data_IF_059198976158
#
_entry.id   IF_059198976158
#
_cell.length_a   1.000
_cell.length_b   1.000
_cell.length_c   1.000
_cell.angle_alpha   90.00
_cell.angle_beta   90.00
_cell.angle_gamma   90.00
#
_symmetry.space_group_name_H-M   'P 1'
#
loop_
_entity.id
_entity.type
_entity.pdbx_description
1 polymer ?
#
# COMPACT_ATOMS: atom_id res chain seq x y z
N UNK A 1 -24.29 14.96 3.81
CA UNK A 1 -25.44 13.89 4.75
C UNK A 1 -23.91 12.93 4.56
N UNK A 2 -23.12 12.05 5.55
CA UNK A 2 -23.05 11.18 4.82
C UNK A 2 -23.60 9.94 4.87
N UNK A 3 -22.02 9.31 4.33
CA UNK A 3 -22.90 8.09 3.27
C UNK A 3 -23.43 6.92 3.89
N UNK A 4 -22.99 6.78 5.14
CA UNK A 4 -23.23 5.74 6.31
C UNK A 4 -23.39 6.83 7.67
N UNK A 5 -24.48 6.14 8.94
CA UNK A 5 -24.41 7.10 9.58
C UNK A 5 -23.99 6.76 11.15
N UNK A 6 -23.47 5.34 11.22
CA UNK A 6 -22.64 4.09 11.66
C UNK A 6 -22.07 3.22 11.47
N UNK A 7 -21.02 2.58 12.27
CA UNK A 7 -20.41 1.36 11.86
C UNK A 7 -20.11 0.82 12.88
N UNK A 8 -19.81 -0.45 12.44
CA UNK A 8 -19.32 -1.35 13.61
C UNK A 8 -18.14 -1.34 14.36
N UNK A 9 -17.37 -0.67 15.33
CA UNK A 9 -16.48 -0.41 15.71
C UNK A 9 -15.36 -1.77 15.88
N UNK A 10 -16.35 -2.92 16.47
CA UNK A 10 -15.49 -4.40 16.25
C UNK A 10 -15.05 -4.87 15.05
N UNK A 11 -15.74 -4.05 13.88
CA UNK A 11 -15.51 -5.38 12.20
C UNK A 11 -14.18 -4.18 11.86
N UNK A 12 -14.31 -2.77 12.58
CA UNK A 12 -13.11 -2.11 11.92
C UNK A 12 -11.84 -2.30 12.64
N UNK A 13 -11.87 -2.95 14.03
CA UNK A 13 -10.83 -3.18 14.73
C UNK A 13 -10.40 -4.97 14.21
N UNK A 14 -11.74 -5.02 13.89
CA UNK A 14 -10.88 -6.75 13.30
C UNK A 14 -10.26 -6.18 11.67
N UNK A 15 -11.00 -5.97 10.90
CA UNK A 15 -10.42 -5.57 9.53
C UNK A 15 -8.93 -5.14 9.45
N UNK A 16 -8.76 -4.32 10.57
CA UNK A 16 -7.55 -3.75 11.28
C UNK A 16 -6.12 -4.63 11.55
N UNK A 17 -6.85 -5.70 12.30
CA UNK A 17 -5.81 -6.95 13.03
C UNK A 17 -5.73 -7.88 11.48
N UNK A 18 -6.54 -7.95 11.02
CA UNK A 18 -6.15 -8.96 9.43
C UNK A 18 -5.28 -8.47 8.27
N UNK A 19 -5.68 -7.01 8.52
CA UNK A 19 -4.66 -6.43 7.90
C UNK A 19 -3.34 -6.22 7.98
N UNK A 20 -3.00 -6.27 9.36
CA UNK A 20 -1.92 -6.01 10.14
C UNK A 20 -1.01 -7.56 10.19
N UNK A 21 -2.32 -8.68 10.17
CA UNK A 21 -1.22 -9.74 10.05
C UNK A 21 -0.92 -9.87 8.78
N UNK A 22 -2.33 -9.92 7.84
CA UNK A 22 -0.85 -10.15 6.53
C UNK A 22 -0.20 -9.54 5.71
N UNK A 23 0.15 -8.32 6.51
CA UNK A 23 0.95 -7.36 6.33
C UNK A 23 2.43 -7.82 6.58
N UNK A 24 2.35 -8.29 7.89
CA UNK A 24 3.97 -8.91 8.41
C UNK A 24 4.17 -10.13 8.35
N UNK A 25 2.92 -10.85 7.63
CA UNK A 25 3.11 -12.36 6.62
C UNK A 25 3.90 -12.19 5.99
N UNK A 26 3.12 -11.18 4.95
CA UNK A 26 3.79 -11.03 3.28
C UNK A 26 4.90 -10.03 3.64
N UNK A 27 5.31 -9.41 4.80
CA UNK A 27 6.82 -8.87 4.26
C UNK A 27 7.84 -10.04 4.90
N UNK A 28 7.87 -10.69 5.69
CA UNK A 28 8.63 -11.73 6.13
C UNK A 28 8.51 -12.96 5.18
N UNK A 29 8.08 -13.33 4.17
CA UNK A 29 7.68 -13.90 3.29
C UNK A 29 8.41 -13.60 2.22
N UNK A 30 8.61 -12.54 2.05
CA UNK A 30 9.91 -11.44 1.20
C UNK A 30 10.96 -11.01 1.51
N UNK A 31 11.00 -10.59 2.41
CA UNK A 31 12.25 -11.13 3.45
C UNK A 31 13.05 -12.28 3.12
N UNK A 32 12.18 -13.58 3.92
CA UNK A 32 13.22 -14.90 3.68
C UNK A 32 13.46 -15.25 1.96
N UNK A 33 12.23 -14.93 1.24
CA UNK A 33 12.54 -15.24 -0.05
C UNK A 33 13.81 -14.40 -0.74
N UNK A 34 14.54 -13.36 -0.23
CA UNK A 34 15.07 -12.34 -0.70
C UNK A 34 16.56 -12.69 -0.99
N UNK A 35 17.18 -12.68 -2.22
CA UNK A 35 18.27 -13.54 -2.98
C UNK A 35 19.38 -12.41 -3.45
N UNK A 36 20.42 -12.63 -3.20
CA UNK A 36 21.76 -11.52 -3.46
C UNK A 36 22.09 -11.44 -4.85
N UNK A 37 21.77 -12.72 -5.39
CA UNK A 37 22.42 -12.62 -6.47
C UNK A 37 21.31 -12.03 -7.83
N UNK A 38 20.17 -12.54 -7.49
CA UNK A 38 18.90 -11.55 -8.09
C UNK A 38 18.63 -10.15 -7.74
N UNK A 39 19.05 -9.92 -6.89
CA UNK A 39 19.18 -8.09 -6.39
C UNK A 39 20.23 -7.36 -6.85
N UNK A 40 21.21 -8.08 -6.84
CA UNK A 40 22.91 -7.77 -6.99
C UNK A 40 22.67 -7.20 -8.87
N UNK A 41 21.46 -8.37 -9.85
CA UNK A 41 21.92 -8.15 -10.95
C UNK A 41 20.73 -6.73 -11.57
N UNK A 42 20.13 -5.75 -10.76
CA UNK A 42 19.71 -4.78 -10.79
C UNK A 42 20.00 -3.71 -10.34
N UNK A 43 21.23 -3.76 -9.44
CA UNK A 43 21.57 -2.84 -8.67
C UNK A 43 22.69 -1.98 -9.16
N UNK A 44 23.49 -1.11 -8.95
CA UNK A 44 24.37 -0.33 -9.73
C UNK A 44 25.53 -0.45 -8.79
N UNK A 45 26.65 -1.78 -9.19
CA UNK A 45 27.31 -1.56 -7.87
C UNK A 45 28.92 -0.32 -8.27
N UNK A 46 28.66 0.04 -9.34
CA UNK A 46 29.38 1.86 -9.50
C UNK A 46 29.35 2.72 -7.93
N UNK A 47 27.85 2.33 -8.22
CA UNK A 47 27.20 3.95 -6.86
C UNK A 47 27.69 3.03 -5.56
N UNK A 48 27.94 1.71 -5.18
CA UNK A 48 28.43 1.15 -4.21
C UNK A 48 29.79 1.75 -4.07
N UNK A 49 30.18 1.57 -5.24
CA UNK A 49 32.08 1.92 -5.02
C UNK A 49 32.03 3.71 -4.60
N UNK A 50 31.09 4.39 -5.32
CA UNK A 50 31.51 5.73 -5.28
C UNK A 50 31.04 6.26 -4.03
N UNK A 51 29.96 5.51 -3.40
CA UNK A 51 29.91 5.87 -2.06
C UNK A 51 30.76 5.56 -0.54
N UNK A 52 31.89 4.68 -1.85
CA UNK A 52 33.00 3.95 -0.70
C UNK A 52 32.36 3.47 0.15
N UNK A 53 31.55 2.50 -0.31
CA UNK A 53 31.36 1.08 0.85
C UNK A 53 32.12 -0.08 0.64
N UNK A 54 32.93 -0.34 1.98
CA UNK A 54 33.71 -1.03 2.28
C UNK A 54 33.70 -2.50 2.62
N UNK A 55 32.93 -3.09 2.72
CA UNK A 55 32.13 -4.15 3.34
C UNK A 55 31.23 -4.33 2.81
N UNK A 56 31.21 -6.34 2.66
CA UNK A 56 29.77 -7.26 2.26
C UNK A 56 28.57 -6.51 3.26
N UNK A 57 28.49 -6.24 4.50
CA UNK A 57 28.07 -6.27 5.16
C UNK A 57 26.99 -4.84 5.04
N UNK A 58 28.06 -3.41 4.44
CA UNK A 58 27.65 -2.51 4.38
C UNK A 58 26.54 -2.25 3.25
N UNK A 59 26.93 -2.81 2.26
CA UNK A 59 26.23 -3.24 0.31
C UNK A 59 24.96 -3.96 1.31
N UNK A 60 25.16 -5.26 1.99
CA UNK A 60 23.84 -5.82 2.34
C UNK A 60 22.82 -5.54 2.93
N UNK A 61 23.45 -4.39 3.73
CA UNK A 61 22.46 -3.64 4.74
C UNK A 61 21.55 -2.52 3.99
N UNK A 62 22.56 -2.08 2.79
CA UNK A 62 21.49 -0.54 2.14
C UNK A 62 21.11 -1.48 1.26
N UNK A 63 21.08 -2.34 0.70
CA UNK A 63 20.32 -3.71 0.07
C UNK A 63 18.87 -3.43 0.80
N UNK A 64 19.23 -4.64 1.63
CA UNK A 64 17.98 -5.22 2.96
C UNK A 64 17.49 -4.11 3.52
N UNK A 65 17.88 -3.17 3.84
CA UNK A 65 16.95 -1.84 4.35
C UNK A 65 16.02 -1.56 3.33
N UNK A 66 16.82 -1.07 1.68
CA UNK A 66 15.97 -0.48 0.54
C UNK A 66 15.22 -1.28 0.20
N UNK A 67 14.93 -2.76 0.52
CA UNK A 67 14.19 -3.27 -0.49
C UNK A 67 12.83 -3.38 0.79
N UNK A 68 13.40 -4.02 1.95
CA UNK A 68 12.27 -3.62 3.26
C UNK A 68 11.19 -2.45 2.94
N UNK A 69 11.78 -1.51 2.95
CA UNK A 69 11.46 0.43 2.82
C UNK A 69 9.95 0.25 1.53
N UNK A 70 10.72 -0.17 0.54
CA UNK A 70 9.60 -0.37 -0.81
C UNK A 70 8.54 -1.67 -0.77
N UNK A 71 8.96 -2.96 0.09
CA UNK A 71 8.17 -3.87 0.00
C UNK A 71 6.80 -2.97 1.13
N UNK A 72 7.86 -2.51 2.78
CA UNK A 72 6.23 -2.36 3.24
C UNK A 72 5.35 -0.83 2.69
N UNK A 73 6.05 -0.37 1.95
CA UNK A 73 5.14 0.55 1.31
C UNK A 73 4.41 -0.35 0.77
N UNK A 74 4.40 -0.83 -0.56
CA UNK A 74 3.93 -1.49 -1.08
C UNK A 74 2.58 -2.58 -0.72
N UNK A 75 3.04 -3.37 0.33
CA UNK A 75 2.41 -4.44 0.68
C UNK A 75 1.42 -3.72 1.97
N UNK A 76 1.56 -2.83 2.53
CA UNK A 76 1.29 -1.91 3.45
C UNK A 76 0.05 -1.22 2.99
N UNK A 77 0.33 -0.58 1.80
CA UNK A 77 -0.78 -0.22 0.34
C UNK A 77 -1.62 -0.73 0.13
N UNK A 78 -1.62 -2.24 -0.35
CA UNK A 78 -2.67 -2.79 -0.89
C UNK A 78 -3.30 -3.50 0.30
N UNK A 79 -2.71 -3.61 1.27
CA UNK A 79 -3.92 -4.48 2.57
C UNK A 79 -4.43 -4.08 3.26
N UNK A 80 -3.98 -2.53 3.86
CA UNK A 80 -4.27 -1.94 4.66
C UNK A 80 -5.73 -1.16 4.48
N UNK A 81 -5.82 -0.21 3.69
CA UNK A 81 -7.46 0.50 3.90
C UNK A 81 -8.41 0.12 3.31
N UNK A 82 -8.07 -0.38 2.13
CA UNK A 82 -9.61 -1.05 1.73
C UNK A 82 -10.38 -2.04 2.64
N UNK A 83 -10.10 -2.96 3.33
CA UNK A 83 -10.56 -3.71 4.34
C UNK A 83 -11.45 -2.91 5.40
N UNK A 84 -10.68 -1.54 5.76
CA UNK A 84 -11.09 -1.32 6.67
C UNK A 84 -12.17 -0.17 6.50
N UNK A 85 -12.04 0.32 5.07
CA UNK A 85 -13.27 0.87 4.62
C UNK A 85 -14.18 0.35 3.93
N UNK A 86 -14.12 -0.75 3.23
CA UNK A 86 -15.32 -1.70 3.69
C UNK A 86 -16.23 -1.95 5.20
N UNK A 87 -15.63 -2.13 6.23
CA UNK A 87 -15.94 -2.44 7.48
C UNK A 87 -16.67 -1.35 8.25
N UNK A 88 -16.01 0.07 7.54
CA UNK A 88 -16.84 1.35 8.20
C UNK A 88 -17.81 1.56 7.68
N UNK A 89 -17.72 1.22 6.23
CA UNK A 89 -18.80 1.95 5.15
C UNK A 89 -20.33 1.86 5.20
N UNK A 90 -20.68 0.44 5.52
CA UNK A 90 -21.89 -0.38 6.05
C UNK A 90 -22.17 -0.66 4.37
N UNK A 91 -21.11 -0.22 3.66
CA UNK A 91 -21.51 -1.25 1.86
C UNK A 91 -21.03 -2.50 2.05
N UNK A 92 -21.39 -2.57 0.77
CA UNK A 92 -20.82 -4.29 0.66
C UNK A 92 -19.23 -4.10 -0.42
N UNK A 93 -18.38 -4.69 -0.40
CA UNK A 93 -17.39 -5.21 -1.74
C UNK A 93 -18.17 -5.00 -2.88
N UNK A 94 -17.53 -4.30 -3.77
CA UNK A 94 -18.46 -3.98 -4.93
C UNK A 94 -17.69 -5.19 -6.33
N UNK A 95 -18.73 -5.99 -6.92
CA UNK A 95 -18.41 -6.15 -8.11
C UNK A 95 -17.59 -5.71 -9.52
N UNK A 96 -17.87 -4.66 -9.30
CA UNK A 96 -17.61 -3.76 -10.55
C UNK A 96 -15.89 -3.29 -10.50
N UNK A 97 -15.50 -3.36 -11.57
CA UNK A 97 -14.06 -3.44 -11.79
C UNK A 97 -13.63 -1.95 -11.02
N UNK A 98 -12.96 -1.70 -10.32
CA UNK A 98 -12.15 -0.33 -10.12
C UNK A 98 -12.97 0.54 -9.46
N UNK A 99 -14.09 -0.04 -8.43
CA UNK A 99 -14.72 0.35 -7.58
C UNK A 99 -14.32 -1.21 -5.93
N UNK A 100 -13.98 -0.38 -5.25
CA UNK A 100 -13.69 -1.16 -3.94
C UNK A 100 -15.31 -1.13 -3.19
N UNK A 101 -16.11 -0.22 -2.94
CA UNK A 101 -17.57 -0.34 -2.15
C UNK A 101 -18.41 0.63 -3.36
N UNK A 102 -19.67 -0.16 -2.10
CA UNK A 102 -20.85 0.17 -3.43
C UNK A 102 -21.58 0.08 -2.27
N UNK A 103 -22.75 1.31 -1.87
CA UNK A 103 -23.54 1.47 -1.10
C UNK A 103 -25.16 2.11 -1.39
N UNK A 104 -25.92 1.14 -1.68
CA UNK A 104 -27.41 1.38 -1.80
C UNK A 104 -28.38 2.26 -0.60
N UNK A 105 -28.49 3.68 -0.54
CA UNK A 105 -29.26 4.29 0.03
C UNK A 105 -30.73 4.13 -0.86
N UNK A 106 -31.48 3.61 0.13
CA UNK A 106 -33.14 2.87 -0.26
C UNK A 106 -34.03 4.22 -0.05
N UNK A 107 -33.62 5.36 0.69
CA UNK A 107 -34.44 6.03 0.74
C UNK A 107 -34.50 7.17 0.07
N UNK A 108 -33.04 7.82 -0.39
CA UNK A 108 -33.04 8.55 -1.80
C UNK A 108 -32.64 7.78 -3.11
N UNK A 109 -33.57 6.48 -3.61
CA UNK A 109 -32.72 5.49 -4.41
C UNK A 109 -31.38 5.84 -5.04
N UNK A 110 -30.75 5.87 -4.24
CA UNK A 110 -28.91 6.19 -4.75
C UNK A 110 -28.11 5.55 -4.39
N UNK A 111 -27.29 5.04 -5.50
CA UNK A 111 -25.70 4.18 -5.39
C UNK A 111 -24.37 5.14 -5.35
N UNK A 112 -24.03 4.90 -4.15
CA UNK A 112 -22.67 5.40 -3.97
C UNK A 112 -21.95 4.76 -4.45
N UNK A 113 -20.80 4.99 -5.37
CA UNK A 113 -19.68 4.33 -6.06
C UNK A 113 -17.94 5.02 -5.43
N UNK A 114 -17.47 3.85 -4.62
CA UNK A 114 -16.13 3.93 -4.09
C UNK A 114 -15.17 3.81 -4.35
N UNK A 115 -14.32 4.39 -5.16
CA UNK A 115 -12.38 3.44 -5.48
C UNK A 115 -11.83 4.10 -4.26
N UNK A 116 -11.54 3.10 -3.08
CA UNK A 116 -10.90 3.39 -1.82
C UNK A 116 -9.28 3.46 -2.49
N UNK A 117 -8.43 4.78 -2.26
CA UNK A 117 -6.73 4.38 -2.50
C UNK A 117 -6.17 5.47 -0.84
N UNK A 118 -4.83 4.62 -0.73
CA UNK A 118 -4.15 5.54 0.21
C UNK A 118 -4.10 6.46 0.12
N UNK A 119 -3.71 7.14 -0.71
CA UNK A 119 -3.13 8.81 -0.67
C UNK A 119 -3.31 9.57 -2.31
N UNK A 120 -3.36 10.38 -1.70
CA UNK A 120 -3.63 11.51 -3.35
C UNK A 120 -2.74 11.66 -4.48
N UNK A 121 -1.68 10.82 -4.24
CA UNK A 121 -0.77 10.82 -5.07
C UNK A 121 -0.67 9.44 -6.05
N UNK A 122 -1.56 8.62 -5.85
CA UNK A 122 -1.81 7.48 -6.78
C UNK A 122 -1.86 6.93 -8.29
N UNK A 123 -2.58 8.11 -8.83
CA UNK A 123 -2.75 7.79 -10.37
C UNK A 123 -1.41 8.65 -10.90
N UNK A 124 -1.11 7.79 -11.85
CA UNK A 124 -0.85 8.17 -13.41
C UNK A 124 -2.03 8.32 -13.99
N UNK A 125 -1.71 9.52 -15.46
CA UNK A 125 -2.27 9.65 -16.37
C UNK A 125 -3.27 8.38 -16.91
N UNK A 126 -2.63 6.93 -17.21
CA UNK A 126 -3.57 5.76 -17.66
C UNK A 126 -4.32 5.22 -16.50
N UNK A 127 -3.94 5.10 -15.44
CA UNK A 127 -4.76 4.69 -14.34
C UNK A 127 -5.95 6.02 -13.83
N UNK A 128 -5.81 7.01 -13.81
CA UNK A 128 -6.84 7.99 -13.39
C UNK A 128 -7.88 7.50 -14.77
N UNK A 129 -8.04 7.55 -15.87
CA UNK A 129 -8.31 7.34 -17.08
C UNK A 129 -8.92 6.15 -16.91
N UNK A 130 -8.85 5.17 -16.70
CA UNK A 130 -9.48 3.77 -16.54
C UNK A 130 -10.11 3.29 -15.65
N UNK A 131 -9.46 4.41 -14.50
CA UNK A 131 -10.73 4.71 -13.10
C UNK A 131 -11.91 5.36 -13.44
N UNK A 132 -11.49 6.87 -14.76
CA UNK A 132 -13.10 7.29 -14.91
C UNK A 132 -14.26 6.51 -15.79
N UNK A 133 -13.26 5.59 -16.74
CA UNK A 133 -14.32 4.60 -17.58
C UNK A 133 -14.78 3.98 -16.46
N UNK A 134 -14.45 3.15 -15.45
CA UNK A 134 -15.03 2.37 -14.52
C UNK A 134 -16.38 2.57 -13.82
N UNK A 135 -16.04 4.04 -13.55
CA UNK A 135 -17.11 4.80 -12.84
C UNK A 135 -18.40 5.35 -14.16
N UNK A 136 -18.19 5.64 -15.48
CA UNK A 136 -18.98 5.68 -16.10
C UNK A 136 -19.45 4.20 -16.76
N UNK A 137 -18.94 3.33 -16.83
CA UNK A 137 -19.74 1.92 -16.82
C UNK A 137 -20.65 1.55 -15.77
N UNK A 138 -20.35 1.82 -14.42
CA UNK A 138 -21.00 1.26 -13.26
C UNK A 138 -22.25 2.54 -13.19
N UNK A 139 -22.32 4.00 -13.34
CA UNK A 139 -23.37 4.61 -13.58
C UNK A 139 -24.27 4.47 -14.91
N UNK A 140 -23.83 3.78 -15.65
CA UNK A 140 -25.21 2.81 -16.64
C UNK A 140 -25.81 1.83 -16.32
N UNK A 141 -25.48 1.45 -14.96
CA UNK A 141 -26.11 -0.01 -14.69
C UNK A 141 -26.62 0.88 -13.47
N UNK A 142 -26.28 1.90 -12.82
CA UNK A 142 -27.37 2.54 -11.99
C UNK A 142 -28.59 3.41 -12.23
N UNK A 143 -28.25 3.67 -13.50
CA UNK A 143 -29.20 4.70 -14.54
C UNK A 143 -30.05 3.37 -15.09
N UNK A 144 -29.73 2.00 -15.46
CA UNK A 144 -30.99 1.05 -15.90
C UNK A 144 -31.82 0.77 -14.39
N UNK A 145 -31.23 0.93 -13.87
CA UNK A 145 -31.66 0.15 -12.59
C UNK A 145 -32.36 1.64 -12.00
N UNK A 146 -32.86 2.71 -12.91
CA UNK A 146 -33.40 4.13 -12.35
C UNK A 146 -32.99 5.10 -11.04
N UNK A 147 -31.49 4.60 -10.48
CA UNK A 147 -31.30 4.76 -9.50
C UNK A 147 -30.10 6.13 -9.52
N UNK A 148 -29.67 7.16 -8.25
CA UNK A 148 -28.69 8.10 -8.62
C UNK A 148 -28.00 7.70 -8.44
N UNK A 149 -26.78 8.01 -9.11
CA UNK A 149 -25.57 7.52 -8.80
C UNK A 149 -24.31 8.64 -8.62
N UNK A 150 -23.83 8.18 -7.56
CA UNK A 150 -23.10 9.27 -6.89
C UNK A 150 -21.25 8.69 -7.05
N UNK A 151 -20.43 9.37 -7.50
CA UNK A 151 -19.04 8.27 -7.35
C UNK A 151 -18.19 8.91 -6.40
N UNK A 152 -17.49 8.29 -5.88
CA UNK A 152 -16.09 8.90 -4.98
C UNK A 152 -14.92 8.52 -5.30
N UNK A 153 -13.37 8.79 -5.03
CA UNK A 153 -12.14 8.65 -4.70
C UNK A 153 -11.94 9.27 -3.58
N UNK A 154 -12.17 7.76 -2.61
CA UNK A 154 -11.40 8.54 -1.12
C UNK A 154 -9.74 7.81 -1.22
N UNK A 155 -9.48 8.73 -0.84
CA UNK A 155 -8.15 9.11 0.06
C UNK A 155 -7.94 8.92 1.45
N UNK A 156 -7.28 7.50 1.78
CA UNK A 156 -7.28 7.34 3.93
C UNK A 156 -6.21 8.08 3.96
N UNK A 157 -5.41 8.78 3.61
CA UNK A 157 -4.36 9.32 4.28
C UNK A 157 -4.24 10.86 3.51
N UNK A 158 -3.53 11.75 3.83
CA UNK A 158 -3.21 13.47 3.03
C UNK A 158 -4.27 14.04 3.29
N UNK A 159 -3.83 15.16 2.70
CA UNK A 159 -4.81 16.53 2.56
C UNK A 159 -4.98 16.77 0.56
N UNK A 160 -5.85 16.74 0.64
CA UNK A 160 -6.73 17.76 -0.83
C UNK A 160 -7.02 19.31 -0.74
N UNK A 161 -6.81 20.06 -1.51
CA UNK A 161 -7.57 21.31 -1.43
C UNK A 161 -8.46 21.10 -2.59
N UNK A 162 -9.62 21.50 -2.77
CA UNK A 162 -10.50 21.97 -3.58
C UNK A 162 -9.62 22.57 -4.64
N UNK A 163 -9.37 22.32 -6.11
CA UNK A 163 -8.72 23.09 -6.63
C UNK A 163 -9.66 23.89 -7.52
N UNK A 164 -11.01 23.96 -7.29
CA UNK A 164 -12.27 24.82 -7.63
C UNK A 164 -11.89 25.60 -9.37
N UNK A 165 -11.18 24.64 -10.33
CA UNK A 165 -10.53 25.30 -11.48
C UNK A 165 -10.57 23.98 -12.70
N UNK A 166 -11.14 23.20 -11.98
CA UNK A 166 -11.21 21.82 -12.71
C UNK A 166 -12.46 21.74 -13.64
N UNK A 167 -12.80 21.20 -14.75
CA UNK A 167 -13.76 20.75 -15.29
C UNK A 167 -14.62 19.79 -14.38
N UNK A 168 -16.37 19.89 -14.39
CA UNK A 168 -16.93 19.31 -13.57
C UNK A 168 -16.62 17.95 -14.15
N UNK A 169 -16.21 16.80 -12.44
CA UNK A 169 -16.01 15.66 -12.84
C UNK A 169 -17.17 14.97 -12.21
N UNK A 170 -17.38 13.70 -13.19
CA UNK A 170 -18.79 12.93 -12.29
C UNK A 170 -18.47 12.44 -10.97
N UNK A 171 -17.59 12.57 -10.47
CA UNK A 171 -17.22 12.00 -9.20
C UNK A 171 -16.47 13.08 -8.20
N UNK A 172 -16.02 12.40 -6.91
CA UNK A 172 -15.83 13.59 -5.93
C UNK A 172 -14.45 13.01 -5.47
N UNK A 173 -13.73 13.87 -5.02
CA UNK A 173 -12.39 13.33 -4.65
C UNK A 173 -12.23 13.99 -2.72
N UNK A 174 -12.40 13.10 -2.18
CA UNK A 174 -12.36 13.17 -0.48
C UNK A 174 -10.57 12.68 -0.34
N UNK A 175 -10.20 13.69 0.74
CA UNK A 175 -8.97 13.04 1.31
C UNK A 175 -8.70 12.89 3.14
N UNK A 176 -8.39 12.26 3.30
CA UNK A 176 -7.70 12.18 5.10
C UNK A 176 -9.24 12.01 5.48
N UNK A 177 -9.37 13.41 7.06
CA UNK A 177 -10.56 13.29 7.85
C UNK A 177 -11.90 13.52 6.81
N UNK A 178 -11.87 13.69 5.82
CA UNK A 178 -12.91 14.72 4.95
C UNK A 178 -13.19 13.08 4.32
N UNK A 179 -12.74 12.54 3.77
CA UNK A 179 -13.14 10.86 3.78
C UNK A 179 -13.81 9.85 4.53
N UNK A 180 -12.87 9.95 5.17
CA UNK A 180 -13.89 9.01 6.90
C UNK A 180 -14.85 9.59 7.47
N UNK A 181 -14.98 10.85 7.26
CA UNK A 181 -16.05 11.50 8.20
C UNK A 181 -17.11 11.48 7.29
N UNK A 182 -17.30 11.21 5.48
CA UNK A 182 -17.97 11.08 4.49
C UNK A 182 -18.69 9.78 4.60
N UNK A 183 -17.12 8.78 4.66
CA UNK A 183 -17.84 7.33 5.06
C UNK A 183 -18.64 6.92 6.03
N UNK A 184 -17.99 7.61 6.95
CA UNK A 184 -18.52 6.69 8.66
C UNK A 184 -19.71 7.77 9.27
N UNK A 185 -19.62 8.96 8.98
CA UNK A 185 -20.57 10.13 10.21
C UNK A 185 -19.54 10.56 11.06
N UNK A 186 -18.30 10.22 11.35
CA UNK A 186 -17.70 10.55 12.42
C UNK A 186 -16.42 11.33 12.32
N UNK A 187 -16.20 12.37 12.09
CA UNK A 187 -14.98 13.41 12.24
C UNK A 187 -13.72 12.79 12.53
N UNK A 188 -13.67 11.87 13.67
CA UNK A 188 -12.59 11.85 14.62
C UNK A 188 -12.49 10.24 14.16
N UNK A 189 -13.11 9.60 13.15
CA UNK A 189 -12.40 8.46 12.49
C UNK A 189 -10.99 8.22 12.23
N UNK A 190 -10.61 8.74 11.45
CA UNK A 190 -9.16 9.01 10.72
C UNK A 190 -8.00 8.86 11.84
N UNK A 191 -8.61 9.71 13.19
CA UNK A 191 -7.55 9.08 14.42
C UNK A 191 -8.07 8.04 14.73
N UNK A 192 -9.33 7.70 15.40
CA UNK A 192 -9.51 6.55 15.57
C UNK A 192 -9.08 5.31 14.63
N UNK A 193 -8.53 5.38 13.91
CA UNK A 193 -7.95 4.14 13.15
C UNK A 193 -6.95 3.63 13.74
N UNK A 194 -5.99 4.61 14.16
CA UNK A 194 -4.60 4.58 14.67
C UNK A 194 -4.81 4.66 15.99
N UNK A 195 -5.73 4.76 16.82
CA UNK A 195 -6.40 4.50 18.17
C UNK A 195 -6.52 2.69 18.16
N UNK A 196 -7.07 2.14 17.27
CA UNK A 196 -7.57 0.90 16.95
C UNK A 196 -6.20 -0.04 16.63
N UNK A 197 -5.22 0.75 15.96
CA UNK A 197 -3.86 -0.17 15.78
C UNK A 197 -3.59 -0.70 16.90
N UNK A 198 -3.47 0.20 17.82
CA UNK A 198 -2.90 0.34 19.66
C UNK A 198 -1.92 -0.54 19.60
N UNK A 199 -1.51 -1.50 20.58
CA UNK A 199 -0.61 -2.82 20.07
C UNK A 199 -0.49 -3.16 19.94
N UNK A 200 -1.01 -3.87 18.66
CA UNK A 200 -1.05 -4.87 17.92
C UNK A 200 -0.34 -5.13 16.98
N UNK A 201 0.51 -3.66 16.82
CA UNK A 201 1.89 -4.32 16.07
C UNK A 201 2.99 -4.93 16.45
N UNK A 202 3.22 -4.67 17.78
CA UNK A 202 3.98 -5.39 18.82
C UNK A 202 4.35 -6.68 18.73
N UNK A 203 3.01 -7.53 18.64
CA UNK A 203 2.82 -8.90 18.38
C UNK A 203 3.67 -9.51 17.45
N UNK A 204 3.79 -8.78 15.95
CA UNK A 204 4.73 -9.40 15.09
C UNK A 204 5.88 -8.92 15.37
N UNK A 205 6.72 -7.95 16.33
CA UNK A 205 8.26 -7.67 16.00
C UNK A 205 9.09 -8.34 16.52
N UNK A 206 8.91 -9.22 16.98
CA UNK A 206 9.69 -10.92 17.49
C UNK A 206 10.23 -11.48 15.92
N UNK A 207 8.97 -11.98 15.82
CA UNK A 207 9.03 -13.09 14.27
C UNK A 207 10.03 -11.91 12.72
N UNK A 208 9.57 -10.41 12.85
CA UNK A 208 10.02 -9.99 12.14
C UNK A 208 11.31 -9.70 12.15
N UNK A 209 11.82 -9.61 13.40
CA UNK A 209 13.05 -9.22 13.79
C UNK A 209 14.40 -10.18 13.54
N UNK A 210 13.15 -11.40 13.54
CA UNK A 210 14.35 -12.89 13.86
C UNK A 210 14.51 -12.83 12.37
N UNK A 211 13.30 -13.19 11.11
CA UNK A 211 13.42 -13.07 9.87
C UNK A 211 14.40 -12.20 9.51
N UNK A 212 14.59 -10.91 9.57
CA UNK A 212 15.73 -9.45 9.11
C UNK A 212 17.05 -10.16 9.44
N UNK A 213 17.05 -10.91 10.55
CA UNK A 213 18.18 -10.87 11.06
C UNK A 213 18.99 -12.29 10.37
N UNK A 214 18.34 -12.92 10.43
CA UNK A 214 18.12 -14.25 9.46
C UNK A 214 18.70 -14.23 8.01
N UNK A 215 17.97 -13.20 7.63
CA UNK A 215 18.18 -12.54 6.07
C UNK A 215 19.70 -11.43 6.17
N UNK A 216 19.92 -10.99 7.04
CA UNK A 216 21.20 -10.16 6.40
C UNK A 216 22.20 -11.13 6.89
N UNK A 217 22.37 -12.13 7.60
CA UNK A 217 23.69 -12.70 8.29
C UNK A 217 23.71 -13.52 6.55
N UNK A 218 22.40 -14.59 6.66
CA UNK A 218 22.69 -15.39 5.09
C UNK A 218 22.89 -14.33 4.41
N UNK A 219 22.09 -13.16 3.83
CA UNK A 219 23.04 -12.50 2.43
C UNK A 219 23.95 -11.92 2.31
N UNK A 220 24.71 -11.40 3.69
CA UNK A 220 26.17 -11.56 3.92
C UNK A 220 27.44 -12.83 3.55
N UNK A 221 27.11 -13.50 4.23
CA UNK A 221 27.55 -14.63 3.97
C UNK A 221 27.22 -15.14 1.94
N UNK A 222 26.09 -15.16 1.43
CA UNK A 222 26.10 -15.20 -0.09
C UNK A 222 27.40 -14.59 -0.63
N UNK A 223 26.57 -12.57 -0.66
CA UNK A 223 27.41 -12.17 -0.66
C UNK A 223 29.12 -12.06 -0.73
N UNK A 224 29.26 -12.33 0.10
CA UNK A 224 31.15 -12.72 0.40
C UNK A 224 31.69 -14.11 -0.34
N UNK A 225 31.10 -14.61 -0.13
CA UNK A 225 31.25 -15.87 -1.28
C UNK A 225 30.81 -15.67 -2.60
N UNK A 226 30.35 -14.94 -2.81
CA UNK A 226 30.29 -14.97 -4.49
C UNK A 226 31.29 -13.55 -5.10
N UNK A 227 31.52 -12.60 -4.16
CA UNK A 227 31.77 -11.17 -4.68
C UNK A 227 33.02 -10.72 -3.88
N UNK A 228 33.28 -11.36 -2.86
CA UNK A 228 34.64 -11.03 -1.73
C UNK A 228 36.21 -11.68 -2.42
N UNK A 229 36.90 -11.22 -2.27
CA UNK A 229 38.04 -12.62 -2.26
C UNK A 229 38.75 -12.93 -1.06
N UNK A 230 39.67 -14.01 -1.11
CA UNK A 230 40.12 -14.56 0.51
C UNK A 230 40.74 -13.78 2.03
N UNK A 231 40.91 -12.51 0.99
CA UNK A 231 41.61 -11.59 2.02
C UNK A 231 40.25 -10.83 2.38
N UNK A 232 38.71 -10.86 2.36
CA UNK A 232 37.71 -10.42 2.60
C UNK A 232 37.46 -9.04 1.96
N UNK A 233 38.16 -8.35 1.21
CA UNK A 233 38.17 -7.49 0.46
C UNK A 233 36.94 -7.98 -0.89
N UNK A 234 35.80 -6.60 -1.40
CA UNK A 234 35.64 -6.81 -1.92
C UNK A 234 36.25 -7.02 -3.38
N UNK A 235 36.09 -8.23 -4.68
CA UNK A 235 36.12 -8.06 -5.69
C UNK A 235 35.13 -7.57 -6.56
N UNK A 236 35.42 -5.95 -6.54
CA UNK A 236 34.37 -5.15 -7.23
C UNK A 236 34.33 -5.42 -9.14
N UNK A 237 35.35 -5.97 -9.61
CA UNK A 237 35.82 -6.34 -10.59
C UNK A 237 34.47 -7.40 -11.41
N UNK A 238 35.10 -8.48 -10.19
CA UNK A 238 33.93 -9.88 -10.32
C UNK A 238 32.57 -9.56 -10.07
N UNK A 239 31.85 -8.69 -9.25
CA UNK A 239 30.89 -7.68 -9.17
C UNK A 239 30.26 -7.31 -10.48
N UNK A 240 31.09 -6.42 -10.64
CA UNK A 240 30.44 -5.51 -12.15
C UNK A 240 30.57 -6.64 -13.30
N UNK A 241 31.60 -7.76 -13.75
CA UNK A 241 31.60 -8.39 -14.43
C UNK A 241 30.18 -9.32 -14.54
N UNK A 242 29.41 -9.29 -13.05
CA UNK A 242 28.49 -10.74 -12.28
C UNK A 242 27.04 -9.52 -13.01
N UNK A 243 27.45 -8.51 -12.86
CA UNK A 243 26.14 -7.81 -12.92
C UNK A 243 25.80 -7.02 -14.42
N UNK A 244 26.79 -6.91 -15.25
CA UNK A 244 27.16 -5.87 -16.67
C UNK A 244 27.91 -6.95 -18.04
N UNK A 245 28.73 -7.71 -17.25
CA UNK A 245 28.73 -8.74 -18.05
C UNK A 245 28.21 -9.66 -19.03
N UNK A 246 28.34 -10.29 -19.86
CA UNK A 246 27.91 -10.71 -20.92
C UNK A 246 27.07 -12.18 -20.32
#
# INVERSE_FOLDING_TARGET
>A
MPLNNSYDEQEVIKAIATALETFYANLIEKIDGLNIKKVMKRKNPYLYRAKAMQSASEIVESVLTAFVSSSEETIFGNCFFEPIAIAASGGNKALAEGIDIMIQDKTTNTISAIAVKSGPSVFNADSKKRQEQNFMAASKLAQQAKARYEAYIGYCYGKKKDSGRGKPKMYQELAGKRFWAELTGDEDFYIKIIGYMGTMPEKYVANYKESYNKAANRLVREFSNSFCKEDGSIDWEKLVEFNSGD
#
